data_IF_732457427097
#
_entry.id   IF_732457427097
#
_cell.length_a   1.000
_cell.length_b   1.000
_cell.length_c   1.000
_cell.angle_alpha   90.00
_cell.angle_beta   90.00
_cell.angle_gamma   90.00
#
_symmetry.space_group_name_H-M   'P 1'
#
loop_
_entity.id
_entity.type
_entity.pdbx_description
1 polymer ?
#
# COMPACT_ATOMS: atom_id res chain seq x y z
N UNK A 1 29.55 43.98 61.41
CA UNK A 1 29.02 44.34 59.95
C UNK A 1 28.96 43.28 59.26
N UNK A 2 27.48 43.27 58.86
CA UNK A 2 27.37 41.43 57.96
C UNK A 2 27.14 41.93 56.03
N UNK A 3 28.40 41.33 55.73
CA UNK A 3 28.35 41.53 54.07
C UNK A 3 27.20 40.38 53.82
N UNK A 4 25.58 40.69 53.07
CA UNK A 4 24.90 39.97 52.53
C UNK A 4 25.89 40.25 50.75
N UNK A 5 26.25 38.79 50.48
CA UNK A 5 25.95 38.20 49.23
C UNK A 5 24.76 38.46 48.58
N UNK A 6 23.90 39.07 47.93
CA UNK A 6 22.98 38.69 47.20
C UNK A 6 23.35 37.94 45.88
N UNK A 7 23.13 36.63 46.00
CA UNK A 7 23.26 36.07 44.95
C UNK A 7 22.32 36.58 43.76
N UNK A 8 22.60 37.03 42.55
CA UNK A 8 21.89 37.19 41.56
C UNK A 8 21.94 35.65 40.80
N UNK A 9 20.51 35.07 41.00
CA UNK A 9 20.52 33.53 40.13
C UNK A 9 20.06 34.73 38.79
N UNK A 10 20.81 35.24 37.84
CA UNK A 10 20.26 34.96 36.24
C UNK A 10 19.66 34.07 35.71
N UNK A 11 18.42 33.75 36.12
CA UNK A 11 17.36 32.64 34.90
C UNK A 11 17.71 33.31 33.86
N UNK A 12 18.52 32.73 33.23
CA UNK A 12 18.30 32.88 31.30
C UNK A 12 17.60 31.47 31.53
N UNK A 13 15.95 32.08 31.05
CA UNK A 13 15.23 31.16 30.65
C UNK A 13 15.39 31.40 28.94
N UNK A 14 16.36 30.68 28.62
CA UNK A 14 16.22 30.23 27.23
C UNK A 14 14.89 29.24 26.88
N UNK A 15 13.89 30.19 26.23
CA UNK A 15 12.70 29.70 25.79
C UNK A 15 13.53 28.78 24.32
N UNK A 16 13.87 27.71 25.19
CA UNK A 16 13.38 26.62 23.39
C UNK A 16 12.55 26.41 23.35
N UNK A 17 11.84 27.46 22.26
CA UNK A 17 11.02 26.93 20.92
C UNK A 17 11.69 25.70 20.37
N UNK A 18 11.15 24.83 20.07
CA UNK A 18 11.27 23.63 19.99
C UNK A 18 9.55 23.64 18.95
N UNK A 19 10.64 24.60 17.84
CA UNK A 19 9.83 24.17 16.74
C UNK A 19 9.97 23.08 15.87
N UNK A 20 9.03 22.09 16.25
CA UNK A 20 8.44 20.87 15.78
C UNK A 20 8.84 20.94 14.81
N UNK A 21 9.31 21.02 13.62
CA UNK A 21 8.95 20.75 12.32
C UNK A 21 8.45 19.75 11.92
N UNK A 22 7.24 20.40 11.16
CA UNK A 22 6.03 19.80 10.44
C UNK A 22 6.39 18.43 10.18
N UNK A 23 6.02 17.37 10.00
CA UNK A 23 6.16 16.10 10.07
C UNK A 23 5.17 15.41 8.99
N UNK A 24 4.92 15.46 7.51
CA UNK A 24 4.31 14.85 6.76
C UNK A 24 4.55 13.93 6.24
N UNK A 25 4.48 12.53 6.11
CA UNK A 25 4.81 10.75 5.53
C UNK A 25 3.60 10.34 5.21
N UNK A 26 3.05 10.60 4.11
CA UNK A 26 0.93 10.06 3.72
C UNK A 26 1.21 9.13 2.57
N UNK A 27 -0.02 8.54 2.08
CA UNK A 27 -0.34 7.94 1.24
C UNK A 27 -1.38 8.11 1.37
N UNK A 28 -1.87 8.11 -0.30
CA UNK A 28 -3.24 8.14 -0.28
C UNK A 28 -3.79 6.62 0.04
N UNK A 29 -3.19 5.40 -0.03
CA UNK A 29 -3.30 3.92 0.29
C UNK A 29 -3.24 3.65 1.51
N UNK A 30 -2.00 3.39 1.84
CA UNK A 30 -1.57 3.28 3.11
C UNK A 30 -1.97 4.12 4.32
N UNK A 31 -1.78 3.25 5.20
CA UNK A 31 -2.12 3.52 6.81
C UNK A 31 -1.26 3.72 7.78
N UNK A 32 -1.33 4.48 8.84
CA UNK A 32 -0.53 4.64 10.25
C UNK A 32 -1.20 2.90 10.75
N UNK A 33 -2.67 2.96 10.79
CA UNK A 33 -3.08 1.38 11.63
C UNK A 33 -3.43 0.22 10.65
N UNK A 34 -2.75 0.37 9.65
CA UNK A 34 -3.27 -0.02 8.22
C UNK A 34 -4.82 -0.32 7.64
N UNK A 35 -4.34 -0.09 6.25
CA UNK A 35 -5.97 -0.53 5.73
C UNK A 35 -6.20 -1.99 4.60
N UNK A 36 -7.23 -2.40 5.05
CA UNK A 36 -7.17 -4.11 3.87
C UNK A 36 -8.24 -3.62 3.16
N UNK A 37 -8.26 -3.81 1.69
CA UNK A 37 -8.64 -3.76 0.69
C UNK A 37 -8.66 -5.45 -0.17
N UNK A 38 -9.95 -5.39 -0.91
CA UNK A 38 -10.45 -6.45 -1.88
C UNK A 38 -10.42 -6.38 -3.10
N UNK A 39 -9.83 -7.09 -3.97
CA UNK A 39 -9.44 -6.69 -5.30
C UNK A 39 -9.80 -7.85 -6.05
N UNK A 40 -10.89 -7.93 -6.62
CA UNK A 40 -11.60 -9.48 -7.72
C UNK A 40 -11.83 -8.85 -8.87
N UNK A 41 -10.34 -8.43 -9.81
CA UNK A 41 -10.31 -8.22 -11.03
C UNK A 41 -9.13 -8.90 -11.76
N UNK A 42 -8.24 -9.47 -10.78
CA UNK A 42 -7.45 -10.75 -11.23
C UNK A 42 -7.31 -11.64 -11.99
N UNK A 43 -7.05 -12.20 -13.08
CA UNK A 43 -7.13 -13.04 -14.05
C UNK A 43 -6.34 -14.66 -13.70
N UNK A 44 -6.21 -14.01 -12.51
CA UNK A 44 -4.91 -15.30 -11.84
C UNK A 44 -4.01 -16.05 -12.73
N UNK A 45 -3.92 -15.58 -14.20
CA UNK A 45 -2.48 -16.18 -14.81
C UNK A 45 -1.73 -15.34 -15.26
N UNK A 46 -1.81 -14.22 -15.36
CA UNK A 46 -0.63 -13.04 -15.83
C UNK A 46 -0.46 -12.48 -14.27
N UNK A 47 0.60 -11.72 -14.57
CA UNK A 47 0.78 -10.98 -13.17
C UNK A 47 0.20 -9.80 -13.08
N UNK A 48 0.37 -9.38 -11.58
CA UNK A 48 -1.00 -8.61 -11.21
C UNK A 48 0.31 -7.17 -10.61
N UNK A 49 -0.02 -5.89 -11.26
CA UNK A 49 0.64 -5.24 -10.35
C UNK A 49 0.10 -3.97 -9.56
N UNK A 50 0.04 -3.97 -8.63
CA UNK A 50 0.38 -2.83 -7.14
C UNK A 50 0.35 -1.79 -7.45
N UNK A 51 0.51 -0.42 -7.83
CA UNK A 51 0.66 0.78 -7.70
C UNK A 51 0.70 1.29 -6.22
N UNK A 52 1.72 2.09 -5.86
CA UNK A 52 1.83 3.40 -4.34
C UNK A 52 2.47 3.86 -4.72
N UNK A 53 1.66 5.20 -3.50
CA UNK A 53 2.68 6.52 -3.55
C UNK A 53 3.11 7.08 -1.97
N UNK A 54 3.97 7.74 -1.70
CA UNK A 54 3.95 8.49 -0.70
C UNK A 54 4.49 9.52 -0.93
N UNK A 55 4.07 10.37 -0.47
CA UNK A 55 4.13 12.23 -0.19
C UNK A 55 4.59 12.65 0.97
N UNK A 56 5.48 13.70 0.70
CA UNK A 56 5.66 14.92 2.10
C UNK A 56 4.56 16.17 2.62
N UNK A 57 3.61 15.79 1.67
CA UNK A 57 2.58 16.93 1.98
C UNK A 57 1.19 16.43 2.72
N UNK A 58 0.68 17.55 3.23
CA UNK A 58 -1.25 16.96 3.81
C UNK A 58 -1.79 18.41 3.34
N UNK A 59 -1.82 18.81 1.93
CA UNK A 59 -2.55 19.67 1.98
C UNK A 59 -1.19 20.42 0.97
N UNK A 60 -2.04 21.58 0.03
CA UNK A 60 -0.92 22.60 -0.60
C UNK A 60 0.16 23.37 0.32
N UNK A 61 -0.06 23.55 1.45
CA UNK A 61 0.20 24.56 2.56
C UNK A 61 1.09 23.74 3.40
N UNK A 62 1.02 22.37 3.70
CA UNK A 62 1.57 21.44 4.92
C UNK A 62 2.54 20.51 4.42
N UNK A 63 3.79 20.93 4.19
CA UNK A 63 4.93 20.19 3.77
C UNK A 63 6.22 20.26 4.27
N UNK A 64 6.72 18.94 4.49
CA UNK A 64 7.62 18.65 5.43
C UNK A 64 8.87 19.18 4.21
N UNK A 65 9.57 20.21 5.50
CA UNK A 65 10.59 20.91 5.22
C UNK A 65 12.11 20.17 4.74
N UNK A 66 12.65 19.22 4.79
CA UNK A 66 13.54 18.29 4.44
C UNK A 66 13.66 17.08 4.01
N UNK A 67 14.51 16.24 3.49
CA UNK A 67 14.16 15.05 2.33
C UNK A 67 13.80 14.07 3.58
N UNK A 68 13.05 12.61 3.10
CA UNK A 68 12.36 11.77 3.71
C UNK A 68 12.86 10.91 3.26
N UNK A 69 14.05 10.24 3.94
CA UNK A 69 14.27 8.69 3.55
C UNK A 69 13.52 7.53 4.36
N UNK A 70 12.80 6.79 3.32
CA UNK A 70 12.51 5.62 3.65
C UNK A 70 12.69 4.02 2.96
N UNK A 71 12.36 3.11 4.22
CA UNK A 71 12.18 1.76 3.37
C UNK A 71 10.91 0.81 2.92
N UNK A 72 10.97 0.07 1.96
CA UNK A 72 9.76 -0.33 1.78
C UNK A 72 10.16 -2.48 2.10
N UNK A 73 9.03 -2.95 2.69
CA UNK A 73 8.60 -4.42 2.60
C UNK A 73 7.28 -4.70 2.21
N UNK A 74 7.55 -6.11 1.64
CA UNK A 74 6.39 -6.46 1.24
C UNK A 74 6.31 -8.03 1.83
N UNK A 75 4.91 -8.88 2.06
CA UNK A 75 4.91 -10.25 1.66
C UNK A 75 4.35 -10.78 1.31
N UNK A 76 3.81 -11.98 0.79
CA UNK A 76 2.80 -12.48 -0.45
C UNK A 76 2.33 -13.66 0.33
N UNK A 77 1.12 -14.02 0.53
CA UNK A 77 1.08 -15.33 0.39
C UNK A 77 0.18 -16.31 -0.60
N UNK A 78 0.53 -17.56 -0.66
CA UNK A 78 -0.26 -18.15 -1.62
C UNK A 78 0.90 -18.59 -2.43
N UNK A 79 0.64 -18.99 -3.57
CA UNK A 79 1.66 -19.56 -4.58
C UNK A 79 1.94 -18.86 -5.74
N UNK A 80 2.52 -17.72 -5.26
CA UNK A 80 3.19 -16.63 -5.61
C UNK A 80 4.20 -15.87 -5.51
N UNK A 81 4.78 -14.95 -6.31
CA UNK A 81 6.01 -14.45 -6.46
C UNK A 81 5.74 -12.87 -6.00
N UNK A 82 6.50 -12.35 -5.23
CA UNK A 82 6.16 -10.63 -5.03
C UNK A 82 7.37 -10.11 -5.43
N UNK A 83 7.55 -8.95 -6.22
CA UNK A 83 8.00 -8.10 -6.45
C UNK A 83 8.43 -6.78 -6.13
N UNK A 84 9.07 -6.20 -5.64
CA UNK A 84 9.83 -4.58 -5.13
C UNK A 84 9.95 -3.76 -6.71
N UNK A 85 9.51 -2.89 -7.41
CA UNK A 85 10.34 -2.00 -8.56
C UNK A 85 11.40 -1.41 -7.24
N UNK A 86 11.50 -1.31 -6.17
CA UNK A 86 12.85 -0.59 -5.27
C UNK A 86 12.13 -0.88 -3.59
N UNK A 87 12.94 -1.24 -2.93
CA UNK A 87 13.25 -1.43 -1.70
C UNK A 87 13.38 -0.45 -0.49
N UNK A 88 13.61 1.10 -1.21
CA UNK A 88 14.45 2.07 -0.68
C UNK A 88 13.71 3.01 -1.22
N UNK A 89 13.44 4.31 -0.70
CA UNK A 89 12.76 5.51 -1.62
C UNK A 89 13.62 6.90 -0.82
N UNK A 90 13.54 8.12 -1.39
CA UNK A 90 14.12 9.28 -0.81
C UNK A 90 13.19 10.30 -1.27
N UNK A 91 11.88 11.03 -0.76
CA UNK A 91 11.02 11.97 -1.20
C UNK A 91 12.19 13.41 -0.62
N UNK A 92 12.42 13.93 -1.73
CA UNK A 92 13.49 15.36 -1.70
C UNK A 92 12.57 16.75 -1.34
N UNK A 93 12.74 17.22 -0.32
CA UNK A 93 12.27 18.39 0.06
C UNK A 93 11.21 19.03 -1.03
N UNK A 94 12.08 19.11 -2.35
CA UNK A 94 11.49 19.98 -3.49
C UNK A 94 10.58 18.84 -4.37
N UNK A 95 10.64 17.55 -4.05
CA UNK A 95 9.21 16.80 -4.79
C UNK A 95 8.20 16.43 -4.13
N UNK A 96 7.18 16.13 -4.59
CA UNK A 96 5.94 16.08 -3.77
C UNK A 96 5.45 14.92 -3.69
N UNK A 97 6.08 13.88 -4.36
CA UNK A 97 5.88 12.23 -3.86
C UNK A 97 6.92 11.47 -4.47
N UNK A 98 7.28 10.39 -3.95
CA UNK A 98 7.65 9.26 -4.67
C UNK A 98 5.90 7.92 -4.77
N UNK A 99 6.99 7.22 -6.27
CA UNK A 99 5.64 6.06 -6.75
C UNK A 99 7.17 4.90 -6.14
N UNK A 100 6.08 3.36 -6.13
CA UNK A 100 6.67 1.93 -6.09
C UNK A 100 5.50 1.12 -6.37
N UNK A 101 6.07 0.03 -7.27
CA UNK A 101 5.67 -0.97 -7.60
C UNK A 101 5.68 -2.64 -7.13
N UNK A 102 4.32 -2.95 -6.72
CA UNK A 102 4.63 -4.19 -6.23
C UNK A 102 4.38 -5.42 -7.14
N UNK A 103 4.74 -6.06 -7.93
CA UNK A 103 4.33 -6.90 -8.84
C UNK A 103 4.22 -8.02 -8.60
N UNK A 104 3.03 -8.71 -8.63
CA UNK A 104 2.87 -10.37 -8.22
C UNK A 104 2.65 -11.37 -9.17
N UNK A 105 3.38 -12.46 -9.13
CA UNK A 105 3.29 -12.99 -10.01
C UNK A 105 2.93 -14.41 -9.80
N UNK A 106 2.01 -14.88 -10.40
CA UNK A 106 1.83 -16.28 -10.16
C UNK A 106 2.52 -17.58 -10.56
N UNK A 107 2.85 -18.64 -9.75
CA UNK A 107 3.19 -19.84 -9.85
C UNK A 107 2.82 -20.85 -10.02
N UNK A 108 1.49 -20.93 -10.20
CA UNK A 108 0.26 -21.94 -10.47
C UNK A 108 -0.59 -20.70 -11.40
N UNK A 109 -1.65 -21.59 -11.88
CA UNK A 109 -2.46 -21.20 -12.44
C UNK A 109 -3.48 -21.21 -11.63
N UNK A 110 -4.40 -20.08 -11.02
CA UNK A 110 -5.50 -19.92 -10.18
C UNK A 110 -7.21 -19.92 -10.89
N UNK A 111 -8.09 -19.79 -10.02
CA UNK A 111 -9.46 -19.98 -10.61
C UNK A 111 -10.14 -19.23 -9.66
N UNK A 112 -11.06 -19.18 -10.39
CA UNK A 112 -12.21 -18.31 -9.90
C UNK A 112 -12.51 -18.85 -8.18
N UNK A 113 -12.40 -17.57 -7.35
CA UNK A 113 -12.60 -18.07 -6.11
C UNK A 113 -11.57 -18.50 -5.19
N UNK A 114 -10.64 -18.70 -5.74
CA UNK A 114 -9.09 -18.05 -5.08
C UNK A 114 -8.42 -16.90 -5.06
N UNK A 115 -7.67 -16.64 -4.17
CA UNK A 115 -7.64 -15.48 -3.71
C UNK A 115 -5.69 -15.01 -3.08
N UNK A 116 -4.80 -14.42 -3.00
CA UNK A 116 -3.79 -13.84 -2.65
C UNK A 116 -3.55 -13.27 -1.75
N UNK A 117 -3.06 -13.05 -0.68
CA UNK A 117 -2.96 -12.13 0.30
C UNK A 117 -1.77 -11.19 0.11
N UNK A 118 -1.27 -9.92 -0.10
CA UNK A 118 -0.41 -9.11 -0.44
C UNK A 118 -0.14 -7.85 0.43
N UNK A 119 0.92 -7.78 1.50
CA UNK A 119 0.64 -7.05 3.07
C UNK A 119 2.13 -6.46 2.27
N UNK A 120 1.83 -4.52 2.27
CA UNK A 120 3.17 -3.76 2.00
C UNK A 120 3.20 -3.00 3.27
N UNK A 121 4.05 -2.48 3.43
CA UNK A 121 4.43 -0.89 4.78
C UNK A 121 5.89 -0.63 3.85
N UNK A 122 5.64 0.90 4.25
CA UNK A 122 6.74 1.74 4.25
C UNK A 122 6.90 2.14 5.85
N UNK A 123 8.06 2.64 5.78
CA UNK A 123 8.56 3.06 7.06
C UNK A 123 9.28 4.21 6.82
N UNK A 124 9.53 5.31 7.25
CA UNK A 124 10.46 6.60 6.99
C UNK A 124 11.45 6.43 7.92
N UNK A 125 12.56 6.70 7.76
CA UNK A 125 14.09 6.65 8.21
C UNK A 125 14.55 7.57 8.93
N UNK A 126 14.16 8.92 7.97
CA UNK A 126 14.79 10.05 8.16
C UNK A 126 13.50 11.58 7.95
N UNK A 127 13.79 12.19 8.16
CA UNK A 127 14.15 12.68 9.70
C UNK A 127 13.14 12.23 11.02
N UNK A 128 11.96 11.62 10.95
CA UNK A 128 11.88 10.73 12.12
C UNK A 128 11.01 9.67 11.48
N UNK A 129 10.79 8.47 12.38
CA UNK A 129 10.25 7.13 12.12
C UNK A 129 8.82 6.97 12.20
N UNK A 130 8.06 6.28 10.85
CA UNK A 130 6.98 6.94 10.83
C UNK A 130 6.29 5.57 9.66
N UNK A 131 5.80 4.50 10.09
CA UNK A 131 5.51 3.33 9.75
C UNK A 131 3.91 3.36 8.90
N UNK A 132 3.59 3.41 7.71
CA UNK A 132 2.26 2.72 7.13
C UNK A 132 2.22 1.64 6.44
N UNK A 133 1.11 0.84 6.43
CA UNK A 133 0.88 -0.54 5.83
C UNK A 133 -0.24 -0.39 5.30
N UNK A 134 -0.82 -1.84 4.12
CA UNK A 134 -2.09 -2.13 3.53
C UNK A 134 -2.17 -3.42 3.70
N UNK A 135 -3.45 -4.18 3.17
CA UNK A 135 -3.57 -5.96 2.85
C UNK A 135 -4.04 -5.82 2.10
N UNK A 136 -3.84 -6.55 1.30
CA UNK A 136 -4.71 -6.63 -0.10
C UNK A 136 -4.60 -7.76 0.36
N UNK A 137 -6.25 -8.41 -0.30
CA UNK A 137 -6.74 -9.60 -0.79
C UNK A 137 -7.23 -9.23 -2.15
N UNK A 138 -6.49 -10.22 -3.07
CA UNK A 138 -6.36 -10.18 -4.44
C UNK A 138 -7.02 -11.42 -4.95
N UNK A 139 -8.60 -11.29 -4.60
CA UNK A 139 -8.95 -12.44 -5.79
C UNK A 139 -9.23 -12.57 -7.20
N UNK A 140 -8.99 -13.92 -8.04
CA UNK A 140 -9.93 -14.06 -9.19
C UNK A 140 -10.98 -13.77 -9.39
N UNK A 141 -10.99 -13.22 -11.14
CA UNK A 141 -12.25 -12.90 -11.19
C UNK A 141 -13.34 -14.19 -11.44
N UNK A 142 -14.57 -13.93 -11.08
CA UNK A 142 -15.49 -14.75 -11.15
C UNK A 142 -16.08 -14.89 -12.36
N UNK A 143 -15.87 -16.28 -13.28
CA UNK A 143 -16.05 -16.91 -14.36
C UNK A 143 -17.40 -15.88 -14.35
N UNK A 144 -17.81 -15.20 -15.70
CA UNK A 144 -19.40 -14.55 -16.02
C UNK A 144 -19.87 -15.88 -17.35
N UNK A 145 -19.14 -17.00 -17.21
CA UNK A 145 -19.86 -17.70 -17.84
C UNK A 145 -20.06 -19.15 -17.27
N UNK A 146 -21.60 -19.91 -17.19
CA UNK A 146 -21.62 -20.91 -16.48
C UNK A 146 -21.74 -21.82 -18.47
N UNK A 147 -21.66 -22.99 -18.04
CA UNK A 147 -21.73 -23.90 -18.74
C UNK A 147 -22.91 -25.25 -18.16
N UNK A 148 -24.00 -25.47 -18.68
CA UNK A 148 -24.51 -26.87 -18.97
C UNK A 148 -24.83 -27.72 -20.17
N UNK A 149 -24.23 -28.92 -19.58
CA UNK A 149 -23.80 -30.06 -20.19
C UNK A 149 -25.55 -30.95 -20.32
N UNK A 150 -26.39 -30.85 -21.28
CA UNK A 150 -27.57 -31.74 -21.35
C UNK A 150 -27.54 -32.79 -22.71
N UNK A 151 -27.50 -34.13 -21.88
CA UNK A 151 -27.42 -35.12 -22.59
C UNK A 151 -29.11 -35.54 -22.89
N UNK A 152 -29.27 -35.95 -23.85
CA UNK A 152 -30.68 -36.59 -24.15
C UNK A 152 -30.70 -37.92 -24.42
N UNK A 153 -31.27 -38.83 -23.43
CA UNK A 153 -31.71 -39.92 -23.85
C UNK A 153 -31.28 -40.44 -24.85
N UNK A 154 -32.12 -40.03 -26.31
CA UNK A 154 -32.34 -40.88 -27.21
C UNK A 154 -31.79 -39.40 -28.51
N UNK A 155 -30.85 -38.86 -28.13
CA UNK A 155 -30.14 -38.04 -29.38
C UNK A 155 -28.38 -38.46 -29.21
N UNK A 156 -27.96 -38.79 -30.60
CA UNK A 156 -26.12 -38.99 -30.63
C UNK A 156 -25.28 -37.29 -30.81
N UNK A 157 -26.29 -36.60 -30.18
CA UNK A 157 -25.40 -35.06 -29.74
C UNK A 157 -25.54 -34.62 -28.57
N UNK A 158 -24.62 -34.31 -28.25
CA UNK A 158 -24.20 -33.80 -26.40
C UNK A 158 -24.34 -32.02 -27.01
N UNK A 159 -25.66 -31.49 -25.93
CA UNK A 159 -25.50 -29.85 -25.93
C UNK A 159 -24.64 -29.10 -25.36
N UNK A 160 -23.64 -28.39 -25.50
CA UNK A 160 -23.28 -27.85 -24.58
C UNK A 160 -24.03 -26.06 -24.29
N UNK A 161 -24.56 -26.07 -23.95
CA UNK A 161 -25.51 -24.43 -23.31
C UNK A 161 -24.38 -23.77 -22.51
N UNK A 162 -23.81 -22.54 -23.40
CA UNK A 162 -22.88 -21.82 -22.77
C UNK A 162 -23.91 -20.20 -22.08
N UNK A 163 -23.61 -20.19 -20.92
CA UNK A 163 -24.82 -18.68 -20.37
C UNK A 163 -23.48 -17.92 -20.11
N UNK A 164 -23.53 -16.21 -20.26
CA UNK A 164 -22.54 -15.46 -20.04
C UNK A 164 -23.65 -14.44 -19.22
N UNK A 165 -23.51 -14.09 -18.37
CA UNK A 165 -23.93 -13.01 -16.99
C UNK A 165 -23.48 -11.77 -17.24
N UNK A 166 -22.90 -11.54 -18.44
CA UNK A 166 -22.68 -9.79 -18.55
C UNK A 166 -23.59 -9.18 -18.61
N UNK A 167 -23.96 -8.27 -17.63
CA UNK A 167 -25.26 -7.31 -18.39
C UNK A 167 -24.38 -6.16 -18.73
N UNK A 168 -24.87 -5.56 -19.45
CA UNK A 168 -24.47 -4.44 -20.69
C UNK A 168 -25.41 -3.52 -19.98
N UNK A 169 -24.81 -2.02 -19.31
CA UNK A 169 -25.25 -0.99 -18.32
C UNK A 169 -25.20 0.01 -20.04
#
# INVERSE_FOLDING_TARGET
VGVTFGKYVLGITREFLLETKAFYFRSSILNINGKSYSINNWDGVNSYTLTFDVTNRNGPDKITKSDISYDISISCSGSVTCRLSKNKGIIYQNEESDTYQVTITPQKNFYSGDSVVVKTSVTSTSPYKKTMSATYNIGVEKSKFSYQIEDSVNSKFLTLVLTNSVTYY
#
